data_IF_785436340668
#
_entry.id   IF_785436340668
#
_cell.length_a   1.000
_cell.length_b   1.000
_cell.length_c   1.000
_cell.angle_alpha   90.00
_cell.angle_beta   90.00
_cell.angle_gamma   90.00
#
_symmetry.space_group_name_H-M   'P 1'
#
loop_
_entity.id
_entity.type
_entity.pdbx_description
1 polymer ?
#
# COMPACT_ATOMS: atom_id res chain seq x y z
N UNK A 1 -53.75 -60.40 -5.24
CA UNK A 1 -53.87 -58.74 -5.95
C UNK A 1 -53.42 -58.18 -4.84
N UNK A 2 -52.00 -57.60 -4.68
CA UNK A 2 -51.28 -56.77 -3.81
C UNK A 2 -51.70 -55.29 -4.24
N UNK A 3 -52.04 -54.42 -2.94
CA UNK A 3 -52.15 -52.92 -3.06
C UNK A 3 -51.21 -52.53 -1.52
N UNK A 4 -50.20 -52.88 -1.74
CA UNK A 4 -49.00 -51.77 -1.53
C UNK A 4 -49.06 -50.44 -0.05
N UNK A 5 -49.03 -50.83 0.72
CA UNK A 5 -49.02 -50.25 2.36
C UNK A 5 -47.50 -49.52 2.62
N UNK A 6 -46.98 -48.58 1.56
CA UNK A 6 -45.89 -48.10 1.23
C UNK A 6 -45.69 -46.48 1.45
N UNK A 7 -46.88 -46.03 1.24
CA UNK A 7 -46.98 -44.33 0.91
C UNK A 7 -46.66 -43.75 2.47
N UNK A 8 -46.36 -43.72 3.93
CA UNK A 8 -46.29 -43.33 4.97
C UNK A 8 -44.23 -42.77 5.16
N UNK A 9 -44.06 -44.33 4.69
CA UNK A 9 -42.53 -44.61 4.96
C UNK A 9 -41.57 -44.09 3.98
N UNK A 10 -42.14 -43.88 2.54
CA UNK A 10 -41.17 -43.06 1.78
C UNK A 10 -40.95 -41.51 1.96
N UNK A 11 -42.86 -40.75 2.40
CA UNK A 11 -42.99 -39.87 2.32
C UNK A 11 -41.45 -38.94 3.59
N UNK A 12 -42.20 -39.86 4.68
CA UNK A 12 -40.93 -39.25 5.77
C UNK A 12 -39.29 -39.45 5.46
N UNK A 13 -38.60 -40.12 4.73
CA UNK A 13 -37.67 -40.27 4.12
C UNK A 13 -37.22 -39.52 3.37
N UNK A 14 -37.96 -38.81 2.21
CA UNK A 14 -37.55 -38.25 1.27
C UNK A 14 -37.81 -36.45 1.89
N UNK A 15 -38.73 -35.99 2.74
CA UNK A 15 -38.27 -34.44 3.77
C UNK A 15 -36.80 -34.81 4.48
N UNK A 16 -36.50 -35.73 4.56
CA UNK A 16 -35.10 -35.71 5.29
C UNK A 16 -33.72 -35.34 4.37
N UNK A 17 -33.96 -35.68 2.98
CA UNK A 17 -32.87 -35.11 1.98
C UNK A 17 -33.08 -34.17 1.42
N UNK A 18 -34.01 -32.62 1.86
CA UNK A 18 -33.93 -31.71 1.43
C UNK A 18 -33.46 -30.66 1.86
N UNK A 19 -33.26 -30.52 3.62
CA UNK A 19 -33.38 -29.55 4.23
C UNK A 19 -31.31 -29.46 4.54
N UNK A 20 -30.82 -28.57 3.49
CA UNK A 20 -30.02 -27.87 3.65
C UNK A 20 -30.23 -26.89 3.82
N UNK A 21 -30.23 -27.00 6.16
CA UNK A 21 -30.18 -26.03 7.02
C UNK A 21 -29.05 -25.15 6.57
N UNK A 22 -28.81 -23.70 6.12
CA UNK A 22 -27.82 -22.99 6.21
C UNK A 22 -27.55 -22.69 7.39
N UNK A 23 -26.97 -22.69 8.51
CA UNK A 23 -27.06 -21.46 9.65
C UNK A 23 -26.29 -20.64 9.16
N UNK A 24 -26.63 -19.38 8.19
CA UNK A 24 -26.39 -17.95 7.36
C UNK A 24 -26.21 -17.53 8.70
N UNK A 25 -25.08 -16.64 9.07
CA UNK A 25 -25.11 -15.29 9.90
C UNK A 25 -25.55 -14.73 8.69
N UNK A 26 -26.05 -13.65 9.54
CA UNK A 26 -26.66 -12.39 8.59
C UNK A 26 -25.95 -11.68 7.90
N UNK A 27 -25.99 -11.19 6.47
CA UNK A 27 -25.43 -10.53 5.93
C UNK A 27 -25.66 -9.02 7.16
N UNK A 28 -24.54 -8.32 6.79
CA UNK A 28 -24.26 -6.92 7.98
C UNK A 28 -23.69 -6.26 6.93
N UNK A 29 -23.82 -5.02 7.43
CA UNK A 29 -22.59 -3.52 7.21
C UNK A 29 -22.36 -3.46 8.41
N UNK A 30 -20.97 -3.05 8.82
CA UNK A 30 -20.55 -2.82 10.35
C UNK A 30 -19.82 -1.54 10.27
N UNK A 31 -18.92 -0.74 9.04
CA UNK A 31 -18.65 0.09 8.78
C UNK A 31 -18.00 0.10 7.24
N UNK A 32 -18.08 1.36 6.90
CA UNK A 32 -17.85 2.61 5.90
C UNK A 32 -16.72 3.54 6.25
N UNK A 33 -15.70 2.81 5.38
CA UNK A 33 -14.11 3.66 6.28
C UNK A 33 -13.65 3.81 7.48
N UNK A 34 -14.12 5.11 8.29
CA UNK A 34 -13.67 4.83 9.49
C UNK A 34 -15.36 5.13 10.37
N UNK A 35 -16.41 5.10 9.60
CA UNK A 35 -17.69 5.49 10.20
C UNK A 35 -18.52 4.08 10.47
N UNK A 36 -18.95 3.89 11.51
CA UNK A 36 -19.91 2.86 11.86
C UNK A 36 -20.89 2.65 12.01
N UNK A 37 -21.84 2.13 11.20
CA UNK A 37 -22.95 1.61 10.32
C UNK A 37 -24.10 0.91 11.14
N UNK A 38 -23.86 0.09 12.85
CA UNK A 38 -23.89 -0.35 13.76
C UNK A 38 -24.57 0.30 14.49
N UNK A 39 -26.36 -0.11 14.48
CA UNK A 39 -27.55 0.55 15.79
C UNK A 39 -27.55 1.53 14.62
N UNK A 40 -27.71 2.32 13.16
CA UNK A 40 -27.80 3.77 12.54
C UNK A 40 -28.94 2.95 11.65
N UNK A 41 -29.60 3.43 11.35
CA UNK A 41 -30.50 3.63 9.72
C UNK A 41 -29.48 4.47 8.23
N UNK A 42 -28.68 3.03 8.00
CA UNK A 42 -27.65 3.49 6.68
C UNK A 42 -28.40 3.31 5.51
N UNK A 43 -29.64 3.67 5.53
CA UNK A 43 -29.95 3.79 3.86
C UNK A 43 -29.76 5.16 3.35
N UNK A 44 -28.86 5.70 3.80
CA UNK A 44 -28.34 6.88 2.98
C UNK A 44 -27.06 7.28 4.43
N UNK A 45 -25.56 7.13 3.25
CA UNK A 45 -24.42 7.82 4.03
C UNK A 45 -23.81 8.68 3.58
N UNK A 46 -23.09 10.27 4.08
CA UNK A 46 -22.39 10.56 3.88
C UNK A 46 -21.29 10.61 4.18
N UNK A 47 -19.81 10.18 3.53
CA UNK A 47 -18.48 10.06 3.55
C UNK A 47 -17.81 11.63 3.02
N UNK A 48 -16.83 11.66 3.66
CA UNK A 48 -15.69 12.39 3.11
C UNK A 48 -14.01 11.87 3.30
N UNK A 49 -13.55 11.77 2.62
CA UNK A 49 -11.95 11.41 2.71
C UNK A 49 -11.51 10.68 1.84
N UNK A 50 -10.42 10.04 1.77
CA UNK A 50 -10.28 8.89 0.81
C UNK A 50 -11.09 7.82 0.39
N UNK A 51 -11.01 7.10 -0.87
CA UNK A 51 -12.15 5.79 -1.15
C UNK A 51 -12.32 5.42 -0.01
N UNK A 52 -13.30 5.11 0.63
CA UNK A 52 -13.43 3.75 2.04
C UNK A 52 -13.73 2.74 1.88
N UNK A 53 -13.04 2.02 2.55
CA UNK A 53 -13.24 0.13 2.78
C UNK A 53 -15.08 -0.39 3.67
N UNK A 54 -15.19 -0.69 2.88
CA UNK A 54 -16.70 -1.39 3.20
C UNK A 54 -16.09 -3.28 4.22
N UNK A 55 -16.96 -3.03 5.22
CA UNK A 55 -16.80 -4.18 6.41
C UNK A 55 -18.27 -4.33 6.90
N UNK A 56 -18.30 -5.81 6.65
CA UNK A 56 -19.43 -6.70 7.11
C UNK A 56 -19.06 -7.79 7.44
N UNK A 57 -19.81 -8.75 8.29
CA UNK A 57 -20.13 -10.13 8.65
C UNK A 57 -21.16 -10.69 7.62
N UNK A 58 -21.00 -11.92 6.99
CA UNK A 58 -21.43 -12.62 6.15
C UNK A 58 -21.21 -14.13 6.36
N UNK A 59 -21.92 -15.52 5.98
CA UNK A 59 -21.97 -16.34 6.04
C UNK A 59 -20.19 -17.36 6.14
N UNK A 60 -19.44 -17.57 6.86
CA UNK A 60 -17.95 -18.30 6.75
C UNK A 60 -18.04 -18.87 5.46
N UNK A 61 -16.72 -18.63 4.81
CA UNK A 61 -16.57 -18.67 3.30
C UNK A 61 -17.34 -18.35 2.61
N UNK A 62 -18.40 -17.75 2.59
CA UNK A 62 -19.62 -17.34 1.42
C UNK A 62 -18.95 -16.42 0.86
N UNK A 63 -19.58 -16.07 -0.57
CA UNK A 63 -19.30 -14.91 -1.25
C UNK A 63 -20.43 -13.69 -1.24
N UNK A 64 -19.55 -12.64 -1.06
CA UNK A 64 -20.17 -11.70 -0.83
C UNK A 64 -19.97 -10.65 -2.00
N UNK A 65 -20.85 -10.35 -2.90
CA UNK A 65 -21.26 -9.97 -4.05
C UNK A 65 -21.44 -8.51 -3.80
N UNK A 66 -20.78 -7.09 -4.25
CA UNK A 66 -20.80 -5.87 -3.90
C UNK A 66 -20.61 -5.74 -5.53
N UNK A 67 -22.15 -4.82 -5.64
CA UNK A 67 -22.07 -3.96 -7.11
C UNK A 67 -22.54 -2.06 -6.50
N UNK A 68 -21.29 -1.48 -7.31
CA UNK A 68 -21.77 -0.15 -7.28
C UNK A 68 -21.47 0.78 -8.73
N UNK A 69 -23.18 1.43 -8.17
CA UNK A 69 -23.52 2.04 -9.64
C UNK A 69 -24.22 0.85 -11.06
N UNK A 70 -23.83 1.20 -11.91
CA UNK A 70 -24.60 0.00 -12.69
C UNK A 70 -22.65 -0.47 -13.46
N UNK A 71 -22.21 -0.22 -13.28
CA UNK A 71 -20.64 -0.97 -13.82
C UNK A 71 -19.22 -1.39 -13.14
N UNK A 72 -19.77 -1.54 -11.61
CA UNK A 72 -18.74 -2.38 -11.01
C UNK A 72 -19.37 -2.62 -9.99
N UNK A 73 -19.12 -4.41 -10.46
CA UNK A 73 -19.64 -6.05 -9.67
C UNK A 73 -18.27 -6.62 -9.11
N UNK A 74 -18.05 -6.91 -7.84
CA UNK A 74 -16.68 -6.61 -7.04
C UNK A 74 -17.39 -7.99 -6.41
N UNK A 75 -16.66 -9.47 -6.56
CA UNK A 75 -16.67 -10.30 -5.06
C UNK A 75 -15.65 -11.10 -4.25
N UNK A 76 -16.41 -10.93 -2.99
CA UNK A 76 -15.30 -11.09 -2.52
C UNK A 76 -15.60 -12.38 -1.32
N UNK A 77 -14.78 -13.30 -0.90
CA UNK A 77 -15.10 -14.33 -0.14
C UNK A 77 -15.35 -13.86 1.70
N UNK A 78 -15.89 -13.95 2.80
CA UNK A 78 -15.88 -14.11 3.48
C UNK A 78 -14.57 -14.97 4.61
N UNK A 79 -14.33 -14.39 5.47
CA UNK A 79 -13.26 -15.08 6.60
C UNK A 79 -13.88 -16.32 6.95
N UNK A 80 -13.12 -16.91 7.38
CA UNK A 80 -13.75 -18.11 8.21
C UNK A 80 -14.48 -18.15 9.24
N UNK A 81 -14.11 -16.40 10.13
CA UNK A 81 -14.77 -16.00 10.82
C UNK A 81 -16.13 -15.11 10.38
N UNK A 82 -16.57 -15.18 9.33
CA UNK A 82 -17.61 -15.08 8.24
C UNK A 82 -17.24 -13.33 8.06
N UNK A 83 -15.88 -12.31 8.71
CA UNK A 83 -15.65 -11.42 7.87
C UNK A 83 -15.19 -10.87 6.82
N UNK A 84 -15.87 -9.85 6.20
CA UNK A 84 -15.62 -9.68 4.68
C UNK A 84 -15.33 -8.26 4.55
N UNK A 85 -14.29 -7.88 3.98
CA UNK A 85 -13.76 -6.54 3.37
C UNK A 85 -13.48 -6.25 2.24
N UNK A 86 -14.05 -4.89 1.77
CA UNK A 86 -14.13 -4.78 0.30
C UNK A 86 -13.67 -2.90 0.32
N UNK A 87 -12.18 -2.95 -0.79
CA UNK A 87 -12.22 -1.43 -0.93
C UNK A 87 -12.45 -1.54 -2.01
N UNK A 88 -12.80 -0.62 -2.98
CA UNK A 88 -13.22 0.05 -4.16
C UNK A 88 -11.63 0.63 -4.57
N UNK A 89 -10.98 0.43 -5.53
CA UNK A 89 -10.27 1.18 -6.42
C UNK A 89 -10.12 2.69 -7.11
N UNK A 90 -11.79 2.47 -7.37
CA UNK A 90 -11.72 3.77 -8.07
C UNK A 90 -13.27 4.69 -7.28
N UNK A 91 -13.63 5.80 -6.73
CA UNK A 91 -15.15 5.58 -6.89
C UNK A 91 -15.20 7.17 -7.04
N UNK A 92 -16.48 7.16 -8.05
CA UNK A 92 -16.87 8.87 -8.55
C UNK A 92 -17.47 9.97 -7.19
N UNK A 93 -16.83 10.87 -7.27
CA UNK A 93 -17.43 11.72 -6.17
C UNK A 93 -19.10 11.87 -6.49
N UNK A 94 -19.75 12.02 -5.55
CA UNK A 94 -21.37 12.34 -5.45
C UNK A 94 -21.66 10.95 -4.75
N UNK A 95 -23.01 10.89 -5.03
CA UNK A 95 -24.43 9.87 -4.82
C UNK A 95 -23.88 8.41 -5.53
N UNK A 96 -23.84 7.40 -5.01
CA UNK A 96 -23.80 6.15 -5.39
C UNK A 96 -24.02 5.11 -4.95
N UNK A 97 -25.45 4.72 -5.73
CA UNK A 97 -26.20 3.36 -5.39
C UNK A 97 -25.39 2.57 -4.98
N UNK A 98 -25.60 1.46 -3.85
CA UNK A 98 -24.59 0.53 -3.20
C UNK A 98 -25.46 -0.71 -3.08
N UNK A 99 -25.11 -2.18 -3.70
CA UNK A 99 -25.89 -3.41 -3.71
C UNK A 99 -24.99 -4.31 -3.20
N UNK A 100 -25.13 -4.67 -1.57
CA UNK A 100 -24.40 -6.10 -1.54
C UNK A 100 -25.24 -7.36 -1.42
N UNK A 101 -24.97 -8.24 -1.85
CA UNK A 101 -25.63 -9.67 -2.03
C UNK A 101 -24.63 -10.86 -1.59
N UNK A 102 -25.15 -11.68 -0.59
CA UNK A 102 -24.68 -12.97 0.04
C UNK A 102 -25.78 -13.74 0.67
N UNK A 103 -25.72 -15.13 -0.01
CA UNK A 103 -26.43 -16.14 0.45
C UNK A 103 -27.92 -16.23 0.13
N UNK A 104 -28.35 -15.39 -0.29
CA UNK A 104 -29.80 -14.61 -0.74
C UNK A 104 -29.93 -13.94 0.12
N UNK A 105 -29.72 -12.93 1.23
CA UNK A 105 -29.70 -11.52 1.33
C UNK A 105 -29.29 -10.58 0.85
N UNK A 106 -29.74 -9.36 1.00
CA UNK A 106 -29.59 -8.33 0.14
C UNK A 106 -29.76 -7.06 0.75
N UNK A 107 -28.37 -6.43 0.93
CA UNK A 107 -28.27 -5.46 1.99
C UNK A 107 -28.26 -4.22 0.46
N UNK A 108 -29.27 -2.81 0.27
CA UNK A 108 -28.92 -1.68 -0.51
C UNK A 108 -28.69 0.20 -0.20
N UNK A 109 -27.98 0.51 -0.22
CA UNK A 109 -27.96 2.11 0.39
C UNK A 109 -27.05 2.96 -0.57
N UNK A 110 -27.42 4.46 -0.21
CA UNK A 110 -26.80 5.16 -1.18
C UNK A 110 -25.57 6.08 -0.25
N UNK A 111 -24.23 6.11 -0.81
CA UNK A 111 -23.41 6.41 -0.51
C UNK A 111 -22.83 7.73 -1.65
N UNK A 112 -23.01 9.13 -0.77
CA UNK A 112 -22.72 10.19 -0.91
C UNK A 112 -21.28 10.38 -0.30
N UNK A 113 -20.32 10.18 -1.66
CA UNK A 113 -18.76 9.95 -1.10
C UNK A 113 -18.04 11.63 -1.88
N UNK A 114 -17.71 12.36 -0.91
CA UNK A 114 -16.89 13.44 -1.13
C UNK A 114 -15.34 13.42 -1.16
N UNK A 115 -14.91 13.15 -2.09
CA UNK A 115 -13.34 12.92 -1.84
C UNK A 115 -12.36 14.12 -1.43
N UNK A 116 -11.60 14.30 -0.97
CA UNK A 116 -10.73 15.21 0.05
C UNK A 116 -9.91 15.29 -0.91
N UNK A 117 -9.34 15.96 -1.89
CA UNK A 117 -8.02 15.98 -2.71
C UNK A 117 -7.34 15.55 -2.00
N UNK A 118 -6.70 14.99 -2.44
CA UNK A 118 -5.01 14.46 -2.07
C UNK A 118 -4.26 15.69 -1.96
N UNK A 119 -3.97 16.24 -0.84
CA UNK A 119 -3.14 17.56 -1.19
C UNK A 119 -2.12 17.41 -2.28
N UNK A 120 -2.54 18.19 -3.45
CA UNK A 120 -0.86 18.15 -4.42
C UNK A 120 0.14 18.70 -3.83
N UNK A 121 0.89 17.10 -3.61
CA UNK A 121 2.72 17.77 -3.44
C UNK A 121 2.60 19.19 -4.61
N UNK A 122 2.43 20.14 -4.16
CA UNK A 122 3.53 21.05 -5.40
C UNK A 122 4.46 20.52 -5.11
N UNK A 123 5.25 20.04 -6.12
CA UNK A 123 6.71 19.41 -6.24
C UNK A 123 7.41 20.77 -5.32
N UNK A 124 7.60 20.80 -4.44
CA UNK A 124 9.15 21.91 -3.96
C UNK A 124 9.76 21.44 -5.22
N UNK A 125 10.12 22.86 -5.82
CA UNK A 125 11.52 22.66 -6.62
C UNK A 125 12.21 22.79 -6.54
N UNK A 126 13.03 21.95 -6.85
CA UNK A 126 14.55 21.33 -6.45
C UNK A 126 15.32 22.75 -6.85
N UNK A 127 15.93 23.29 -6.14
CA UNK A 127 15.94 24.78 -5.89
C UNK A 127 17.24 24.36 -7.35
N UNK A 128 17.33 24.82 -8.11
CA UNK A 128 18.08 25.03 -9.50
C UNK A 128 19.14 25.69 -8.81
N UNK A 129 20.29 25.10 -8.56
CA UNK A 129 21.51 25.73 -7.68
C UNK A 129 21.87 26.24 -8.80
N UNK A 130 22.02 27.58 -8.43
CA UNK A 130 22.35 29.38 -9.02
C UNK A 130 24.07 29.48 -9.07
N UNK A 131 24.51 27.77 -8.77
CA UNK A 131 26.00 28.36 -8.44
C UNK A 131 26.65 26.79 -9.42
N UNK A 132 27.24 27.66 -10.41
CA UNK A 132 28.39 26.14 -10.51
C UNK A 132 29.46 26.57 -9.68
N UNK A 133 29.82 25.19 -9.03
CA UNK A 133 30.73 25.24 -8.20
C UNK A 133 32.21 26.24 -8.95
N UNK A 134 32.47 27.19 -8.16
CA UNK A 134 33.60 28.37 -8.68
C UNK A 134 34.57 27.48 -8.11
N UNK A 135 34.62 26.54 -8.25
CA UNK A 135 36.11 25.98 -7.27
C UNK A 135 36.46 24.43 -7.74
N UNK A 136 36.93 24.61 -8.89
CA UNK A 136 37.85 22.56 -9.08
C UNK A 136 38.98 22.53 -8.25
N UNK A 137 38.41 21.48 -7.92
CA UNK A 137 38.88 20.75 -6.83
C UNK A 137 40.68 20.46 -7.11
N UNK A 138 41.24 21.43 -7.11
CA UNK A 138 42.46 21.64 -7.01
C UNK A 138 43.43 21.61 -5.56
N UNK A 139 42.71 22.15 -4.46
CA UNK A 139 43.20 22.42 -2.97
C UNK A 139 43.48 21.28 -2.48
N UNK A 140 42.95 20.10 -2.93
CA UNK A 140 43.44 18.58 -2.13
C UNK A 140 44.57 18.25 -2.84
N UNK A 141 45.38 18.33 -4.37
CA UNK A 141 46.98 17.90 -4.73
C UNK A 141 47.85 19.06 -4.31
N UNK A 142 47.45 20.25 -3.86
CA UNK A 142 48.67 21.62 -3.95
C UNK A 142 49.64 20.49 -2.48
N UNK A 143 48.71 19.96 -1.48
CA UNK A 143 49.83 19.64 -0.52
C UNK A 143 50.67 18.64 -0.92
N UNK A 144 50.28 17.67 -1.72
CA UNK A 144 51.47 16.64 -2.21
C UNK A 144 52.28 16.91 -3.24
N UNK A 145 51.82 18.02 -4.02
CA UNK A 145 52.95 18.68 -4.83
C UNK A 145 53.55 19.51 -4.50
N UNK A 146 53.86 20.27 -3.26
CA UNK A 146 54.80 21.29 -2.87
C UNK A 146 55.44 20.26 -1.85
N UNK A 147 54.82 19.33 -1.53
CA UNK A 147 55.38 18.63 -0.62
C UNK A 147 56.50 17.66 -1.27
N UNK A 148 56.19 17.03 -2.37
CA UNK A 148 57.31 16.43 -3.50
C UNK A 148 58.31 17.23 -4.10
N UNK A 149 57.61 18.64 -4.49
CA UNK A 149 58.78 19.48 -4.70
C UNK A 149 59.97 19.92 -3.79
N UNK A 150 59.48 19.69 -2.11
CA UNK A 150 60.37 20.37 -1.16
C UNK A 150 61.37 18.83 -0.76
N UNK A 151 61.09 17.85 -0.76
CA UNK A 151 61.38 16.94 -0.93
C UNK A 151 62.54 16.47 -2.09
N UNK A 152 61.81 16.78 -3.21
CA UNK A 152 63.09 17.01 -4.33
C UNK A 152 64.05 17.86 -4.34
N UNK A 153 63.63 19.29 -3.87
CA UNK A 153 65.27 20.12 -3.81
C UNK A 153 65.98 19.99 -2.18
N UNK A 154 65.37 19.64 -0.98
CA UNK A 154 65.79 19.27 -0.19
C UNK A 154 67.31 17.98 -0.87
N UNK A 155 66.80 16.92 -1.26
CA UNK A 155 67.82 16.03 -1.98
C UNK A 155 68.75 16.79 -2.93
N UNK A 156 68.35 17.29 -3.71
CA UNK A 156 69.60 17.82 -4.33
C UNK A 156 70.18 18.92 -3.71
N UNK A 157 69.70 19.77 -2.69
CA UNK A 157 70.69 20.64 -2.24
C UNK A 157 72.02 19.53 -0.53
N UNK A 158 71.52 18.93 -0.41
CA UNK A 158 72.17 17.47 -0.15
C UNK A 158 72.93 16.75 -0.36
N UNK A 159 72.81 16.17 -2.06
CA UNK A 159 73.45 16.08 -2.89
C UNK A 159 74.84 17.03 -2.88
N UNK A 160 74.75 18.33 -3.30
CA UNK A 160 75.58 19.22 -3.94
C UNK A 160 76.47 19.75 -2.34
N UNK A 161 75.77 19.53 -1.32
CA UNK A 161 76.60 19.41 -0.07
C UNK A 161 77.78 18.47 0.32
N UNK A 162 77.52 17.46 0.10
CA UNK A 162 78.00 15.80 0.39
C UNK A 162 79.43 16.11 -0.91
N UNK A 163 79.39 16.26 -2.41
CA UNK A 163 80.07 16.57 -3.00
C UNK A 163 80.78 17.39 -2.78
N UNK A 164 80.65 18.73 -2.59
CA UNK A 164 81.56 20.20 -2.20
C UNK A 164 82.35 19.67 -0.82
N UNK A 165 82.02 18.78 0.21
CA UNK A 165 82.73 18.17 1.28
C UNK A 165 83.83 17.37 1.07
N UNK A 166 83.60 16.13 0.14
CA UNK A 166 84.58 15.65 -0.37
C UNK A 166 85.49 15.62 -0.82
N UNK A 167 85.21 16.73 -2.45
CA UNK A 167 86.35 17.53 -2.96
C UNK A 167 87.61 18.41 -1.91
N UNK A 168 86.71 18.85 -0.52
CA UNK A 168 87.66 19.74 0.43
C UNK A 168 88.48 18.93 1.45
N UNK A 169 88.31 17.34 1.90
CA UNK A 169 88.67 16.44 2.32
C UNK A 169 90.03 16.02 1.38
N UNK A 170 89.92 16.00 0.30
CA UNK A 170 90.87 15.59 -1.02
C UNK A 170 92.21 16.52 -1.05
N UNK A 171 92.01 17.85 -0.41
CA UNK A 171 92.73 19.03 -0.69
C UNK A 171 93.71 19.69 1.01
N UNK A 172 93.19 18.60 2.11
CA UNK A 172 93.63 18.21 3.40
C UNK A 172 94.70 17.13 3.99
N UNK A 173 94.86 16.57 2.39
CA UNK A 173 96.03 15.24 3.01
C UNK A 173 97.28 16.01 1.94
#
# INVERSE_FOLDING_TARGET
MNRIKWSGVLFGVCVFLFIKSVMAIDLTLTRIGVLSTIGVDYSIVDYTGTIPTLEGTASPSAQVLIRIKTSTDATVAASPSGVWRFSPGVLDSGASSIVITSGGQSLAFVLNFNATPAATITPTPTPIPDELPATGVWEYYLPGVVGGILVLLLGKFIREKMIAWEGKKDSRS
#
